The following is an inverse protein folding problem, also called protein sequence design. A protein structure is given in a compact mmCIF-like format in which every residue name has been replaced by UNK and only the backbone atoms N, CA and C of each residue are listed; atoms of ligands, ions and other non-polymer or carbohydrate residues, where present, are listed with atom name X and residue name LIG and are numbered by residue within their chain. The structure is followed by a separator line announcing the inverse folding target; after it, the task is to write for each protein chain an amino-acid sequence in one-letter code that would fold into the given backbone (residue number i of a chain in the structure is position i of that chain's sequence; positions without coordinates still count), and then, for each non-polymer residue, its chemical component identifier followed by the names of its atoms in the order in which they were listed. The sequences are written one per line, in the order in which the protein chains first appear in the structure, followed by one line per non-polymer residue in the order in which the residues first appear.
data_IF_419862927151
#
_entry.id   IF_419862927151
#
_cell.length_a   1.000
_cell.length_b   1.000
_cell.length_c   1.000
_cell.angle_alpha   90.00
_cell.angle_beta   90.00
_cell.angle_gamma   90.00
#
_symmetry.space_group_name_H-M   'P 1'
#
loop_
_entity.id
_entity.type
_entity.pdbx_description
1 polymer ?
#
# COMPACT_ATOMS: atom_id res chain seq x y z
N UNK A 1 0.50 24.89 -0.29
CA UNK A 1 0.27 23.10 0.23
C UNK A 1 2.30 22.78 0.84
N UNK A 2 1.98 22.36 1.73
CA UNK A 2 3.41 21.67 2.37
C UNK A 2 3.67 19.94 2.15
N UNK A 3 3.56 20.07 1.11
CA UNK A 3 3.72 18.61 0.61
C UNK A 3 5.08 17.77 1.27
N UNK A 4 5.58 18.74 1.20
CA UNK A 4 7.34 18.01 1.81
C UNK A 4 7.30 17.59 3.19
N UNK A 5 6.49 18.12 3.92
CA UNK A 5 6.37 18.63 5.20
C UNK A 5 5.57 17.27 5.68
N UNK A 6 3.79 17.09 5.12
CA UNK A 6 3.47 15.77 5.30
C UNK A 6 3.74 14.92 4.87
N UNK A 7 4.66 14.74 3.44
CA UNK A 7 5.43 13.70 3.48
C UNK A 7 6.49 13.07 5.06
N UNK A 8 7.15 14.10 5.71
CA UNK A 8 8.17 14.34 6.52
C UNK A 8 7.59 12.95 7.60
N UNK A 9 6.05 13.85 7.97
CA UNK A 9 5.39 13.23 8.87
C UNK A 9 5.11 11.79 8.89
N UNK A 10 5.10 11.39 7.68
CA UNK A 10 4.85 10.27 7.50
C UNK A 10 5.66 9.27 6.97
N UNK A 11 7.00 9.65 7.17
CA UNK A 11 8.08 8.95 7.24
C UNK A 11 8.34 7.23 7.94
N UNK A 12 7.83 8.00 9.02
CA UNK A 12 8.11 6.37 9.82
C UNK A 12 7.17 5.31 9.15
N UNK A 13 6.01 5.71 8.94
CA UNK A 13 4.95 4.89 8.96
C UNK A 13 5.32 4.36 7.72
N UNK A 14 5.71 5.21 6.47
CA UNK A 14 6.18 4.25 5.36
C UNK A 14 6.97 3.55 5.28
N UNK A 15 7.89 3.72 6.00
CA UNK A 15 9.30 2.35 6.23
C UNK A 15 8.68 1.73 6.78
N UNK A 16 7.84 1.70 7.65
CA UNK A 16 7.16 0.03 8.08
C UNK A 16 6.67 -0.48 7.55
N UNK A 17 5.66 0.06 6.75
CA UNK A 17 5.08 -0.60 5.67
C UNK A 17 6.18 -1.37 4.43
N UNK A 18 7.12 -0.41 4.17
CA UNK A 18 7.66 -1.07 3.41
C UNK A 18 8.41 -2.08 3.41
N UNK A 19 9.40 -2.21 4.91
CA UNK A 19 9.81 -3.60 5.70
C UNK A 19 8.93 -4.39 5.67
N UNK A 20 7.86 -3.62 6.18
CA UNK A 20 7.12 -5.20 6.27
C UNK A 20 6.37 -5.85 4.85
N UNK A 21 6.10 -5.60 4.24
CA UNK A 21 6.27 -5.95 2.21
C UNK A 21 7.46 -6.77 2.22
N UNK A 22 8.34 -5.84 2.29
CA UNK A 22 9.86 -6.33 1.89
C UNK A 22 9.83 -8.09 2.23
N UNK A 23 9.60 -7.82 3.94
CA UNK A 23 9.88 -9.25 4.60
C UNK A 23 8.68 -10.37 4.29
N UNK A 24 7.49 -10.07 3.34
CA UNK A 24 7.11 -10.83 2.77
C UNK A 24 6.50 -10.92 1.37
N UNK A 25 7.44 -11.12 0.82
CA UNK A 25 7.32 -11.12 -0.79
C UNK A 25 6.33 -11.87 -1.37
N UNK A 26 5.54 -11.13 -2.30
CA UNK A 26 4.07 -12.43 -3.28
C UNK A 26 4.66 -11.94 -4.31
N UNK A 27 4.35 -13.17 -5.31
CA UNK A 27 4.44 -13.15 -6.51
C UNK A 27 3.46 -12.57 -7.23
N UNK A 28 3.36 -12.12 -8.53
CA UNK A 28 2.17 -11.30 -9.22
C UNK A 28 1.20 -12.35 -9.10
N UNK A 29 -0.28 -11.83 -9.19
CA UNK A 29 -1.01 -12.64 -9.16
C UNK A 29 -1.66 -13.72 -7.77
N UNK A 30 -0.74 -13.63 -6.65
CA UNK A 30 -0.71 -14.33 -5.71
C UNK A 30 -0.30 -13.30 -4.35
N UNK A 31 -0.60 -12.04 -4.61
CA UNK A 31 -0.55 -11.16 -3.54
C UNK A 31 -1.39 -11.11 -2.52
N UNK A 32 -2.35 -12.59 -1.66
CA UNK A 32 -3.32 -12.37 -1.34
C UNK A 32 -3.02 -11.61 0.28
N UNK A 33 -1.99 -11.88 0.97
CA UNK A 33 -1.46 -11.46 2.28
C UNK A 33 -1.55 -9.79 1.98
N UNK A 34 -0.59 -9.57 1.15
CA UNK A 34 -0.36 -7.70 0.66
C UNK A 34 -1.39 -7.38 0.15
N UNK A 35 -2.70 -7.83 -0.05
CA UNK A 35 -3.85 -6.95 -0.35
C UNK A 35 -4.19 -6.98 0.86
N UNK A 36 -4.36 -7.67 1.74
CA UNK A 36 -5.02 -8.18 2.91
C UNK A 36 -4.41 -6.89 4.03
N UNK A 37 -3.32 -6.61 4.13
CA UNK A 37 -2.37 -5.76 4.72
C UNK A 37 -3.39 -4.45 4.04
N UNK A 38 -2.45 -4.51 3.00
CA UNK A 38 -3.12 -3.04 2.15
C UNK A 38 -4.36 -2.76 2.69
N UNK A 39 -5.69 -3.46 2.69
CA UNK A 39 -7.05 -3.48 2.74
C UNK A 39 -7.15 -2.94 4.14
N UNK A 40 -5.95 -3.53 5.25
CA UNK A 40 -6.63 -3.43 6.72
C UNK A 40 -6.22 -1.77 6.59
N UNK A 41 -5.01 -1.69 6.27
CA UNK A 41 -4.17 -0.13 6.17
C UNK A 41 -5.58 1.06 6.20
N UNK A 42 -5.74 0.47 4.76
CA UNK A 42 -6.92 1.85 4.48
C UNK A 42 -8.27 1.61 4.76
N UNK A 43 -8.93 0.72 4.94
CA UNK A 43 -9.69 0.86 6.49
C UNK A 43 -9.44 1.37 7.74
N UNK A 44 -8.47 1.37 8.43
CA UNK A 44 -7.87 2.01 9.55
C UNK A 44 -7.91 3.86 9.39
N UNK A 45 -7.89 4.09 7.64
CA UNK A 45 -7.64 5.76 7.66
C UNK A 45 -8.84 5.93 7.21
N UNK A 46 -9.58 4.96 7.33
CA UNK A 46 -11.39 5.70 6.48
C UNK A 46 -11.57 5.46 5.47
N UNK A 47 -10.86 5.19 4.84
CA UNK A 47 -10.62 5.09 3.28
C UNK A 47 -11.72 3.63 2.77
N UNK A 48 -12.52 3.94 1.63
CA UNK A 48 -13.35 2.82 1.75
C UNK A 48 -12.34 1.81 0.58
N UNK A 49 -12.58 0.56 0.74
CA UNK A 49 -11.77 -0.13 -0.51
C UNK A 49 -12.50 -0.98 -0.96
N UNK A 50 -12.29 -1.49 -2.50
CA UNK A 50 -13.11 -1.98 -3.30
C UNK A 50 -11.74 -3.31 -3.59
N UNK A 51 -12.29 -4.35 -3.78
CA UNK A 51 -11.57 -5.61 -4.40
C UNK A 51 -12.78 -6.24 -5.28
N UNK A 52 -11.78 -7.20 -5.91
CA UNK A 52 -12.39 -7.47 -7.30
C UNK A 52 -11.88 -9.45 -7.48
N UNK A 53 -13.13 -9.75 -7.72
CA UNK A 53 -13.14 -11.20 -7.67
C UNK A 53 -12.22 -12.13 -8.80
N UNK A 54 -11.49 -12.50 -8.18
CA UNK A 54 -10.46 -13.76 -8.81
C UNK A 54 -9.26 -12.89 -9.46
N UNK A 55 -9.32 -11.72 -9.00
CA UNK A 55 -7.99 -11.47 -8.63
C UNK A 55 -7.44 -10.20 -7.20
N UNK A 56 -5.73 -10.24 -7.54
CA UNK A 56 -5.53 -9.22 -6.29
C UNK A 56 -5.68 -8.33 -6.07
N UNK A 57 -5.24 -7.40 -5.07
CA UNK A 57 -4.98 -5.69 -5.12
C UNK A 57 -6.53 -5.41 -5.24
N UNK A 58 -6.53 -4.05 -4.41
CA UNK A 58 -7.57 -3.26 -4.14
C UNK A 58 -7.73 -2.22 -4.47
N UNK A 59 -8.79 -1.48 -4.77
CA UNK A 59 -8.64 0.28 -4.69
C UNK A 59 -9.51 0.87 -3.68
N UNK A 60 -8.75 1.81 -3.28
CA UNK A 60 -9.73 3.05 -2.44
C UNK A 60 -9.34 4.44 -3.03
N UNK A 61 -10.96 4.75 -2.47
CA UNK A 61 -10.89 5.92 -2.85
C UNK A 61 -11.63 7.03 -2.09
N UNK A 62 -10.51 7.81 -2.22
CA UNK A 62 -10.41 9.45 -1.62
C UNK A 62 -11.48 10.13 -2.23
N UNK A 63 -12.69 10.29 -1.30
CA UNK A 63 -13.97 11.79 -2.55
C UNK A 63 -13.26 13.33 -1.16
N UNK A 64 -13.10 14.26 -2.07
CA UNK A 64 -12.64 15.19 -1.71
C UNK A 64 -14.23 16.01 -1.30
N UNK A 65 -14.03 17.20 -0.50
CA UNK A 65 -15.30 17.68 -0.41
C UNK A 65 -15.86 19.02 -1.60
N UNK A 66 -15.42 18.85 -2.36
CA UNK A 66 -15.52 20.36 -3.82
C UNK A 66 -15.25 19.05 -5.10
N UNK A 67 -16.50 19.47 -6.33
CA UNK A 67 -16.24 18.99 -7.24
C UNK A 67 -14.88 19.54 -7.90
N UNK A 68 -14.52 18.07 -8.62
CA UNK A 68 -13.29 18.46 -9.49
C UNK A 68 -12.59 17.03 -10.48
N UNK A 69 -12.27 17.09 -10.64
CA UNK A 69 -11.06 16.04 -11.61
C UNK A 69 -10.79 15.07 -10.82
N UNK A 70 -10.84 13.53 -11.54
CA UNK A 70 -10.48 12.52 -10.65
C UNK A 70 -9.36 12.24 -11.25
N UNK A 71 -8.01 12.01 -10.03
CA UNK A 71 -7.19 11.29 -10.34
C UNK A 71 -6.48 9.85 -9.75
N UNK A 72 -5.99 9.35 -10.61
CA UNK A 72 -5.47 7.80 -10.11
C UNK A 72 -4.37 7.32 -10.17
N UNK A 73 -3.66 6.88 -9.16
CA UNK A 73 -2.24 6.85 -8.45
C UNK A 73 -2.02 5.17 -8.43
N UNK A 74 -1.47 4.32 -9.43
CA UNK A 74 -0.91 3.20 -9.31
C UNK A 74 0.24 2.64 -9.10
N UNK A 75 0.10 1.73 -7.91
CA UNK A 75 1.50 0.69 -7.29
C UNK A 75 1.36 -0.55 -7.37
N UNK A 76 2.14 -1.17 -8.03
CA UNK A 76 2.42 -2.49 -7.96
C UNK A 76 2.47 -3.23 -6.63
N UNK A 77 2.16 -4.66 -6.42
CA UNK A 77 2.36 -4.85 -4.94
C UNK A 77 3.35 -6.05 -4.88
N UNK A 78 3.32 -6.85 -6.18
CA UNK A 78 3.93 -8.29 -6.56
C UNK A 78 5.32 -7.67 -6.39
N UNK A 79 6.05 -8.67 -5.89
CA UNK A 79 7.48 -8.76 -5.38
C UNK A 79 8.32 -10.48 -5.67
N UNK A 80 9.81 -10.21 -6.28
CA UNK A 80 10.30 -11.42 -6.72
C UNK A 80 10.18 -12.29 -4.95
N UNK A 81 10.65 -13.60 -5.32
CA UNK A 81 10.65 -14.28 -4.18
C UNK A 81 11.71 -14.46 -3.59
N UNK A 82 12.36 -13.53 -3.06
CA UNK A 82 14.09 -13.52 -2.95
C UNK A 82 13.95 -13.14 -1.69
N UNK A 83 14.20 -14.26 -0.75
CA UNK A 83 13.89 -13.98 1.00
C UNK A 83 15.52 -13.15 1.49
N UNK A 84 15.69 -11.93 2.16
CA UNK A 84 16.59 -11.71 2.65
C UNK A 84 17.39 -11.68 4.05
N UNK A 85 18.77 -11.70 4.32
CA UNK A 85 19.45 -12.15 5.03
C UNK A 85 19.15 -11.75 6.48
N UNK A 86 18.36 -12.18 7.66
CA UNK A 86 18.05 -11.83 8.51
C UNK A 86 18.96 -11.66 9.42
N UNK A 87 20.12 -10.76 9.15
CA UNK A 87 20.80 -9.87 9.87
C UNK A 87 20.84 -8.79 9.52
N UNK A 88 20.35 -8.13 7.97
CA UNK A 88 20.41 -7.53 7.17
C UNK A 88 19.43 -5.98 8.00
N UNK A 89 20.08 -4.95 8.46
CA UNK A 89 19.35 -3.89 9.12
C UNK A 89 19.25 -2.69 7.62
N UNK A 90 17.88 -2.22 7.85
CA UNK A 90 17.49 -1.51 6.75
C UNK A 90 17.64 -0.20 7.25
#
# INVERSE_FOLDING_TARGET
MRVQELAKEQEAYVIACRRHLHEHPELSTQEVETTKFIKAELTKMGIPVQEFDGITGCVGTIEGTMPGKTVMLRADIDALPIQENPGKSY
#
